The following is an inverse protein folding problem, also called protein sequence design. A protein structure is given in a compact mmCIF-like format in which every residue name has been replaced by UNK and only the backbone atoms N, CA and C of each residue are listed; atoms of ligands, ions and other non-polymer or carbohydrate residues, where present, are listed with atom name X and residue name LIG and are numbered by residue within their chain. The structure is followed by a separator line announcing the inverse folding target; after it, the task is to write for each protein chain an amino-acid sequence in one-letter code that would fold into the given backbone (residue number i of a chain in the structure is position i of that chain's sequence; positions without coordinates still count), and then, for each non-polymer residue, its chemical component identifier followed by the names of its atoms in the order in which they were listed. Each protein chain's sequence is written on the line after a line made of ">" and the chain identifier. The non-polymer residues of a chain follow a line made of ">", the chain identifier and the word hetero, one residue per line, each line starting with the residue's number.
data_IF_616226013939
#
_entry.id   IF_616226013939
#
_cell.length_a   1.000
_cell.length_b   1.000
_cell.length_c   1.000
_cell.angle_alpha   90.00
_cell.angle_beta   90.00
_cell.angle_gamma   90.00
#
_symmetry.space_group_name_H-M   'P 1'
#
loop_
_entity.id
_entity.type
_entity.pdbx_description
1 polymer ?
#
# COMPACT_ATOMS: atom_id res chain seq x y z
N UNK A 1 6.88 14.36 6.63
CA UNK A 1 6.00 13.10 6.83
C UNK A 1 5.81 12.85 5.13
N UNK A 2 5.40 13.39 4.10
CA UNK A 2 5.58 13.62 2.95
C UNK A 2 6.75 13.08 2.11
N UNK A 3 7.90 12.70 2.15
CA UNK A 3 8.91 12.40 1.85
C UNK A 3 8.91 10.63 2.21
N UNK A 4 8.43 10.26 3.16
CA UNK A 4 8.28 8.83 3.68
C UNK A 4 7.54 8.12 2.78
N UNK A 5 6.28 8.83 2.85
CA UNK A 5 4.57 8.62 2.12
C UNK A 5 5.24 8.02 0.43
N UNK A 6 5.88 9.41 -0.30
CA UNK A 6 5.86 9.19 -1.57
C UNK A 6 7.26 7.76 -2.09
N UNK A 7 8.03 6.88 -0.78
CA UNK A 7 8.53 6.42 -0.93
C UNK A 7 8.01 4.86 -1.06
N UNK A 8 6.99 5.08 0.02
CA UNK A 8 6.25 3.61 -0.42
C UNK A 8 5.33 3.93 -1.11
N UNK A 9 5.08 4.94 -1.33
CA UNK A 9 4.54 4.79 -3.04
C UNK A 9 4.69 4.58 -4.29
N UNK A 10 5.86 4.59 -4.49
CA UNK A 10 6.76 3.93 -5.62
C UNK A 10 7.12 2.96 -5.14
N UNK A 11 6.83 2.14 -4.12
CA UNK A 11 7.25 0.79 -3.67
C UNK A 11 6.05 -0.11 -3.68
N UNK A 12 4.86 0.57 -3.39
CA UNK A 12 3.70 -0.06 -4.03
C UNK A 12 3.67 -0.09 -5.96
N UNK A 13 3.83 0.72 -6.06
CA UNK A 13 3.45 0.91 -7.73
C UNK A 13 4.40 -0.16 -8.72
N UNK A 14 5.69 -0.41 -7.97
CA UNK A 14 6.92 -1.16 -7.80
C UNK A 14 6.02 -2.77 -8.07
N UNK A 15 5.82 -3.16 -6.76
CA UNK A 15 5.05 -4.42 -6.18
C UNK A 15 3.92 -4.49 -7.16
N UNK A 16 2.77 -3.65 -7.15
CA UNK A 16 1.89 -3.61 -8.49
C UNK A 16 2.40 -4.15 -9.75
N UNK A 17 3.34 -3.50 -10.49
CA UNK A 17 3.73 -3.59 -11.54
C UNK A 17 4.32 -5.25 -11.79
N UNK A 18 5.51 -5.43 -10.66
CA UNK A 18 6.47 -6.72 -10.76
C UNK A 18 5.26 -7.71 -10.65
N UNK A 19 3.81 -8.15 -9.80
CA UNK A 19 3.33 -8.98 -9.50
C UNK A 19 2.03 -9.41 -10.45
N UNK A 20 2.07 -8.14 -11.24
CA UNK A 20 0.80 -7.83 -12.47
C UNK A 20 -0.58 -7.43 -12.28
N UNK A 21 -0.57 -6.84 -11.00
CA UNK A 21 -1.70 -6.38 -10.40
C UNK A 21 -2.79 -5.29 -11.48
N UNK A 22 -3.80 -5.24 -11.01
CA UNK A 22 -4.04 -4.19 -11.84
C UNK A 22 -4.11 -2.51 -11.04
N UNK A 23 -4.50 -1.69 -11.42
CA UNK A 23 -4.16 -0.21 -10.90
C UNK A 23 -5.35 0.08 -9.64
N UNK A 24 -6.55 -0.56 -9.82
CA UNK A 24 -7.30 -0.15 -8.64
C UNK A 24 -6.49 -1.07 -7.44
N UNK A 25 -5.79 -2.55 -7.67
CA UNK A 25 -5.05 -2.64 -6.43
C UNK A 25 -4.21 -1.63 -5.88
N UNK A 26 -2.97 -1.02 -6.47
CA UNK A 26 -2.63 -0.06 -6.21
C UNK A 26 -2.97 1.15 -5.45
N UNK A 27 -4.18 1.66 -6.28
CA UNK A 27 -4.79 2.70 -5.49
C UNK A 27 -5.62 2.46 -4.34
N UNK A 28 -6.01 0.61 -4.41
CA UNK A 28 -6.63 0.73 -2.79
C UNK A 28 -5.70 0.17 -1.92
N UNK A 29 -4.07 0.31 -2.04
CA UNK A 29 -3.28 0.07 -1.27
C UNK A 29 -2.61 1.56 -0.29
N UNK A 30 -2.40 2.29 -1.86
CA UNK A 30 -2.44 3.62 -1.18
C UNK A 30 -3.20 4.48 -0.43
N UNK A 31 -4.61 4.43 -0.65
CA UNK A 31 -5.58 4.67 0.20
C UNK A 31 -5.44 3.85 1.72
N UNK A 32 -5.06 2.66 1.85
CA UNK A 32 -4.96 2.15 3.27
C UNK A 32 -3.96 2.97 4.07
N UNK A 33 -2.91 2.51 2.97
CA UNK A 33 -1.62 3.87 3.66
C UNK A 33 -1.74 5.05 3.94
N UNK A 34 -2.66 6.16 3.21
CA UNK A 34 -2.80 7.35 3.45
C UNK A 34 -3.49 7.27 4.66
N UNK A 35 -4.49 6.29 5.09
CA UNK A 35 -5.35 6.04 6.04
C UNK A 35 -4.93 5.76 7.22
N UNK A 36 -3.95 4.93 7.41
CA UNK A 36 -3.54 4.36 8.22
C UNK A 36 -2.65 5.26 9.02
N UNK A 37 -1.10 6.24 7.94
CA UNK A 37 -0.57 7.49 7.98
C UNK A 37 -1.45 8.58 8.73
N UNK A 38 -2.57 8.69 8.31
CA UNK A 38 -3.45 9.80 8.93
C UNK A 38 -3.64 9.52 10.05
N UNK A 39 -4.15 8.60 10.99
CA UNK A 39 -3.98 8.64 12.35
C UNK A 39 -2.61 7.67 12.97
N UNK A 40 -1.77 7.55 12.46
CA UNK A 40 -0.70 6.62 13.25
C UNK A 40 0.64 7.19 12.91
N UNK A 41 1.36 7.47 13.64
CA UNK A 41 2.73 8.05 13.60
C UNK A 41 3.48 6.64 13.57
N UNK A 42 4.31 6.69 12.43
CA UNK A 42 4.91 5.27 12.30
C UNK A 42 6.35 5.90 12.32
N UNK A 43 7.54 4.62 13.05
CA UNK A 43 8.95 5.24 12.58
C UNK A 43 9.15 4.70 10.78
N UNK A 44 10.31 5.39 10.45
CA UNK A 44 10.58 5.20 8.86
C UNK A 44 11.17 3.68 8.83
N UNK A 45 11.78 3.14 9.82
CA UNK A 45 11.83 1.77 9.69
C UNK A 45 10.65 0.47 9.40
N UNK A 46 9.29 0.75 10.53
CA UNK A 46 8.21 -0.19 10.00
C UNK A 46 7.23 0.20 8.83
N UNK A 47 7.64 1.29 8.38
CA UNK A 47 7.24 2.01 7.14
C UNK A 47 6.72 0.70 5.69
N UNK A 48 7.68 0.48 5.66
CA UNK A 48 7.78 -0.94 4.14
C UNK A 48 7.02 -2.31 5.04
N UNK A 49 6.87 -2.56 5.89
CA UNK A 49 6.17 -3.72 6.64
C UNK A 49 4.81 -2.95 6.86
N UNK A 50 4.11 -1.82 6.95
CA UNK A 50 3.13 -0.89 6.60
C UNK A 50 2.39 -1.14 5.24
N UNK A 51 3.32 -0.72 4.39
CA UNK A 51 2.94 -0.53 3.00
C UNK A 51 3.02 -2.07 2.33
N UNK A 52 3.77 -2.38 3.08
CA UNK A 52 3.42 -4.30 2.09
C UNK A 52 2.19 -4.55 2.79
N UNK A 53 2.17 -4.55 4.23
CA UNK A 53 0.62 -4.86 4.88
C UNK A 53 -0.26 -4.23 4.14
N UNK A 54 -0.47 -3.15 3.61
CA UNK A 54 -1.49 -2.31 2.94
C UNK A 54 -1.81 -3.11 1.95
N UNK A 55 -0.87 -3.01 1.03
CA UNK A 55 -0.10 -3.86 -0.30
C UNK A 55 -1.24 -5.04 -0.34
N UNK A 56 -0.72 -6.28 0.58
CA UNK A 56 -1.35 -8.00 1.06
C UNK A 56 -3.21 -7.61 1.22
N UNK A 57 -3.27 -6.58 1.68
CA UNK A 57 -4.74 -6.07 2.19
C UNK A 57 -5.73 -5.74 0.97
N UNK A 58 -4.55 -4.99 0.30
CA UNK A 58 -5.47 -4.38 -0.67
C UNK A 58 -6.01 -5.54 -1.91
N UNK A 59 -4.92 -6.18 -2.28
CA UNK A 59 -5.11 -7.72 -3.27
C UNK A 59 -6.29 -8.39 -2.49
N UNK A 60 -6.44 -9.07 -1.25
CA UNK A 60 -7.02 -10.00 -0.70
C UNK A 60 -8.28 -9.30 -1.03
N UNK A 61 -8.70 -7.66 -0.15
CA UNK A 61 -10.04 -7.48 -0.75
C UNK A 61 -10.47 -7.33 -2.45
N UNK A 62 -9.82 -7.36 -3.19
CA UNK A 62 -10.03 -7.48 -4.89
C UNK A 62 -10.26 -8.98 -4.99
N UNK A 63 -9.70 -9.52 -4.45
CA UNK A 63 -9.95 -10.91 -4.61
C UNK A 63 -10.77 -11.93 -4.22
N UNK A 64 -11.20 -11.11 -2.79
CA UNK A 64 -12.98 -11.50 -1.96
C UNK A 64 -13.91 -10.85 -2.82
N UNK A 65 -13.83 -9.38 -3.49
CA UNK A 65 -15.20 -9.26 -3.89
C UNK A 65 -15.34 -9.62 -5.38
N UNK A 66 -14.15 -10.56 -6.08
CA UNK A 66 -14.21 -11.18 -7.77
C UNK A 66 -14.61 -12.63 -7.53
N UNK A 67 -15.32 -13.23 -6.36
CA UNK A 67 -15.53 -14.82 -6.32
C UNK A 67 -17.17 -14.67 -5.34
#
# INVERSE_FOLDING_TARGET
>A
ECRLRDFEVKDLLSLTQFFGFDTETFSLAVNLLDRFLSKMKVQPKHLGCVGLSCFYLAVKSLEEERN
#
